data_IF_020434769131
#
_entry.id   IF_020434769131
#
_cell.length_a   1.000
_cell.length_b   1.000
_cell.length_c   1.000
_cell.angle_alpha   90.00
_cell.angle_beta   90.00
_cell.angle_gamma   90.00
#
_symmetry.space_group_name_H-M   'P 1'
#
loop_
_entity.id
_entity.type
_entity.pdbx_description
1 polymer ?
#
# COMPACT_ATOMS: atom_id res chain seq x y z
N UNK A 1 -47.72 -12.01 14.91
CA UNK A 1 -46.99 -10.96 14.11
C UNK A 1 -46.13 -10.32 13.88
N UNK A 2 -45.25 -10.90 15.72
CA UNK A 2 -43.87 -10.53 15.86
C UNK A 2 -42.55 -10.92 15.56
N UNK A 3 -42.91 -12.17 15.24
CA UNK A 3 -41.79 -13.64 14.75
C UNK A 3 -41.21 -13.13 13.76
N UNK A 4 -41.90 -12.91 12.00
CA UNK A 4 -41.50 -12.31 11.04
C UNK A 4 -40.59 -11.22 11.32
N UNK A 5 -41.04 -10.13 11.89
CA UNK A 5 -40.30 -9.00 11.71
C UNK A 5 -38.69 -8.91 12.71
N UNK A 6 -38.53 -9.76 13.77
CA UNK A 6 -37.51 -9.97 14.49
C UNK A 6 -36.90 -11.16 13.49
N UNK A 7 -37.10 -11.78 12.67
CA UNK A 7 -36.31 -12.60 11.87
C UNK A 7 -35.22 -11.85 10.95
N UNK A 8 -36.60 -10.86 10.07
CA UNK A 8 -35.74 -9.80 9.42
C UNK A 8 -34.83 -9.15 9.67
N UNK A 9 -35.13 -8.74 11.13
CA UNK A 9 -33.77 -7.85 11.44
C UNK A 9 -32.95 -8.45 11.79
N UNK A 10 -32.99 -9.69 12.34
CA UNK A 10 -31.79 -10.41 12.34
C UNK A 10 -30.65 -10.42 11.35
N UNK A 11 -31.51 -11.12 10.39
CA UNK A 11 -31.34 -11.27 8.59
C UNK A 11 -30.57 -10.14 8.22
N UNK A 12 -30.89 -8.36 8.52
CA UNK A 12 -30.85 -7.85 8.21
C UNK A 12 -29.57 -7.18 8.66
N UNK A 13 -29.35 -7.59 10.03
CA UNK A 13 -28.30 -7.08 11.04
C UNK A 13 -27.14 -8.03 10.76
N UNK A 14 -27.44 -9.68 9.95
CA UNK A 14 -26.22 -10.37 9.90
C UNK A 14 -25.64 -9.92 8.14
N UNK A 15 -26.32 -9.30 7.15
CA UNK A 15 -26.16 -8.98 6.00
C UNK A 15 -25.68 -7.70 6.43
N UNK A 16 -25.44 -6.60 7.14
CA UNK A 16 -25.27 -5.01 7.55
C UNK A 16 -23.74 -5.13 8.17
N UNK A 17 -23.62 -6.37 9.01
CA UNK A 17 -22.58 -6.80 9.75
C UNK A 17 -21.13 -7.14 8.99
N UNK A 18 -21.66 -8.10 7.65
CA UNK A 18 -20.89 -8.54 6.50
C UNK A 18 -20.61 -7.04 5.30
N UNK A 19 -21.34 -6.00 5.34
CA UNK A 19 -20.43 -4.98 4.97
C UNK A 19 -19.86 -4.07 5.75
N UNK A 20 -20.15 -4.43 6.96
CA UNK A 20 -18.95 -3.63 8.22
C UNK A 20 -17.34 -3.77 7.96
N UNK A 21 -17.12 -5.06 7.54
CA UNK A 21 -15.94 -5.57 7.46
C UNK A 21 -15.08 -5.53 6.69
N UNK A 22 -15.80 -5.14 4.99
CA UNK A 22 -15.67 -5.42 3.64
C UNK A 22 -14.14 -4.23 3.60
N UNK A 23 -12.88 -5.22 3.52
CA UNK A 23 -11.59 -3.96 3.57
C UNK A 23 -11.67 -2.91 2.08
N UNK A 24 -11.16 -1.85 1.94
CA UNK A 24 -11.68 -1.34 1.01
C UNK A 24 -10.83 -1.66 -0.13
N UNK A 25 -11.68 -1.49 -1.49
CA UNK A 25 -10.60 -1.94 -2.76
C UNK A 25 -9.29 -1.39 -3.29
N UNK A 26 -8.60 -2.06 -3.77
CA UNK A 26 -7.35 -1.27 -4.18
C UNK A 26 -7.93 0.32 -5.38
N UNK A 27 -8.66 0.36 -6.01
CA UNK A 27 -9.36 1.22 -6.13
C UNK A 27 -9.78 2.31 -5.34
N UNK A 28 -10.23 1.83 -4.36
CA UNK A 28 -10.92 3.19 -3.56
C UNK A 28 -9.40 3.87 -2.71
N UNK A 29 -8.10 2.61 -2.75
CA UNK A 29 -7.21 3.13 -2.21
C UNK A 29 -6.39 4.00 -3.08
N UNK A 30 -6.42 4.03 -4.33
CA UNK A 30 -5.94 4.91 -5.91
C UNK A 30 -6.95 5.88 -5.59
N UNK A 31 -8.15 6.05 -5.54
CA UNK A 31 -9.04 7.16 -5.84
C UNK A 31 -8.64 7.84 -4.30
N UNK A 32 -8.21 7.70 -2.99
CA UNK A 32 -7.98 8.30 -2.30
C UNK A 32 -6.53 8.62 -2.24
N UNK A 33 -5.55 8.23 -2.78
CA UNK A 33 -4.34 8.65 -2.91
C UNK A 33 -4.63 9.89 -4.46
N UNK A 34 -4.96 9.89 -4.84
CA UNK A 34 -5.46 10.40 -6.56
C UNK A 34 -4.64 11.77 -6.35
N UNK A 35 -5.16 12.85 -5.45
CA UNK A 35 -5.10 14.03 -5.22
C UNK A 35 -3.51 14.46 -4.50
N UNK A 36 -3.11 13.40 -4.77
CA UNK A 36 -1.44 13.60 -4.12
C UNK A 36 -0.37 13.68 -5.35
N UNK A 37 -1.01 13.01 -6.76
CA UNK A 37 -0.34 12.62 -7.99
C UNK A 37 0.08 14.22 -8.56
N UNK A 38 0.96 14.35 -9.00
CA UNK A 38 1.54 15.44 -9.70
C UNK A 38 1.40 15.08 -11.35
N UNK A 39 1.67 15.81 -12.04
CA UNK A 39 1.04 16.03 -13.51
C UNK A 39 2.48 15.10 -14.06
N UNK A 40 2.28 14.03 -15.04
CA UNK A 40 3.19 13.86 -15.67
C UNK A 40 3.75 12.07 -14.82
N UNK A 41 3.15 12.05 -13.48
CA UNK A 41 3.30 10.85 -12.45
C UNK A 41 1.75 9.91 -12.79
N UNK A 42 2.28 8.33 -13.02
CA UNK A 42 1.21 7.52 -12.49
C UNK A 42 1.33 6.73 -11.34
N UNK A 43 0.43 6.14 -11.31
CA UNK A 43 -0.47 5.71 -9.30
C UNK A 43 -0.14 4.07 -9.88
N UNK A 44 -0.06 3.54 -8.95
CA UNK A 44 0.23 1.98 -9.11
C UNK A 44 -0.04 1.14 -7.42
N UNK A 45 -0.51 0.14 -7.21
CA UNK A 45 -0.42 -0.57 -6.40
C UNK A 45 0.03 -2.02 -6.45
N UNK A 46 0.87 -2.43 -5.47
CA UNK A 46 1.72 -3.40 -5.52
C UNK A 46 1.37 -4.84 -4.37
N UNK A 47 0.49 -4.48 -3.63
CA UNK A 47 0.12 -5.44 -2.68
C UNK A 47 -0.36 -5.14 -1.15
N UNK A 48 -0.98 -5.63 -0.46
CA UNK A 48 -1.15 -5.30 0.82
C UNK A 48 0.11 -5.47 1.89
N UNK A 49 -0.13 -4.43 2.89
CA UNK A 49 0.73 -4.50 4.34
C UNK A 49 0.35 -4.71 5.28
N UNK A 50 0.37 -5.25 6.27
CA UNK A 50 0.26 -5.61 7.64
C UNK A 50 0.97 -5.47 8.28
N UNK A 51 0.60 -4.61 9.38
CA UNK A 51 1.08 -3.96 10.53
C UNK A 51 0.01 -3.95 11.90
N UNK A 52 0.43 -5.04 13.07
CA UNK A 52 -0.54 -4.64 13.95
C UNK A 52 -1.92 -5.06 14.43
N UNK A 53 -2.28 -5.99 13.16
CA UNK A 53 -3.17 -6.84 12.95
C UNK A 53 -4.06 -5.60 11.56
N UNK A 54 -4.11 -4.20 11.42
CA UNK A 54 -4.11 -4.02 10.50
C UNK A 54 -3.83 -4.00 9.09
N UNK A 55 -4.22 -3.54 8.08
CA UNK A 55 -4.10 -3.74 6.92
C UNK A 55 -4.00 -2.57 6.30
N UNK A 56 -2.97 -2.27 4.98
CA UNK A 56 -2.91 -0.90 4.38
C UNK A 56 -2.52 -1.22 2.95
N UNK A 57 -2.86 -0.56 2.37
CA UNK A 57 -2.55 0.03 0.42
C UNK A 57 -1.36 0.42 0.66
N UNK A 58 -0.41 0.38 -0.06
CA UNK A 58 1.00 0.95 -0.30
C UNK A 58 0.36 1.18 -2.13
N UNK A 59 0.53 2.66 -1.74
CA UNK A 59 0.24 3.62 -3.42
C UNK A 59 1.17 4.24 -3.96
N UNK A 60 2.31 3.90 -5.17
CA UNK A 60 3.29 3.92 -5.52
C UNK A 60 3.16 4.76 -6.66
N UNK A 61 4.27 6.51 -6.41
CA UNK A 61 3.77 7.47 -7.31
C UNK A 61 5.03 6.96 -8.37
N UNK A 62 4.99 7.31 -9.90
CA UNK A 62 6.14 6.71 -10.71
C UNK A 62 6.25 7.68 -11.89
N UNK A 63 7.23 8.21 -12.73
CA UNK A 63 6.60 8.53 -13.84
C UNK A 63 6.12 8.22 -14.46
N UNK A 64 5.80 8.90 -15.49
CA UNK A 64 4.72 7.89 -16.58
C UNK A 64 5.58 6.99 -17.55
N UNK A 65 7.20 7.45 -18.07
CA UNK A 65 8.28 7.19 -18.67
C UNK A 65 8.66 6.18 -18.31
N UNK A 66 8.54 6.31 -17.09
CA UNK A 66 9.74 5.19 -15.86
C UNK A 66 8.75 4.32 -14.64
N UNK A 67 7.82 3.44 -15.08
CA UNK A 67 6.85 2.90 -14.27
C UNK A 67 7.84 1.66 -12.85
N UNK A 68 9.29 1.41 -13.39
CA UNK A 68 9.91 1.10 -12.32
C UNK A 68 10.65 2.03 -11.00
N UNK A 69 10.89 3.10 -11.28
CA UNK A 69 10.79 3.99 -10.50
C UNK A 69 10.44 4.49 -9.04
N UNK A 70 10.04 3.95 -8.12
CA UNK A 70 9.41 4.69 -7.10
C UNK A 70 9.78 5.84 -6.38
N UNK A 71 8.72 7.05 -6.80
CA UNK A 71 8.72 8.41 -6.73
C UNK A 71 8.54 8.78 -5.26
N UNK A 72 7.44 8.38 -4.66
CA UNK A 72 6.68 8.37 -3.84
C UNK A 72 5.84 7.25 -3.29
N UNK A 73 5.57 7.46 -2.16
CA UNK A 73 4.64 6.01 -1.56
C UNK A 73 3.58 7.11 -0.60
N UNK A 74 2.45 6.39 -0.75
CA UNK A 74 0.81 7.17 -0.37
C UNK A 74 0.36 6.06 0.37
N UNK A 75 0.07 5.93 1.39
CA UNK A 75 -0.20 4.80 2.96
C UNK A 75 -1.70 5.11 2.77
N UNK A 76 -2.74 4.25 2.38
CA UNK A 76 -4.26 3.82 2.99
C UNK A 76 -4.73 2.93 3.64
N UNK A 77 -5.20 3.45 4.98
CA UNK A 77 -5.74 1.89 5.18
C UNK A 77 -6.68 1.58 5.18
N UNK A 78 -6.89 0.25 4.89
CA UNK A 78 -7.53 -1.54 4.07
C UNK A 78 -9.05 -0.88 4.69
N UNK A 79 -9.09 -0.43 6.37
CA UNK A 79 -10.19 -0.67 6.97
C UNK A 79 -11.22 0.63 6.77
N UNK A 80 -10.42 1.47 6.97
CA UNK A 80 -10.87 2.81 6.81
C UNK A 80 -11.39 3.87 5.26
N UNK A 81 -10.10 3.53 4.67
CA UNK A 81 -9.95 4.32 3.18
C UNK A 81 -9.31 5.74 3.48
N UNK A 82 -8.82 5.27 4.56
CA UNK A 82 -8.07 6.86 4.97
C UNK A 82 -6.78 7.14 4.80
N UNK A 83 -6.42 8.03 4.75
CA UNK A 83 -5.00 8.46 4.64
C UNK A 83 -3.95 8.50 6.18
N UNK A 84 -2.87 7.54 5.69
CA UNK A 84 -2.15 7.48 6.94
C UNK A 84 -1.12 8.36 6.35
N UNK A 85 -1.42 9.31 7.79
CA UNK A 85 -0.07 10.16 8.22
C UNK A 85 0.51 10.22 9.39
N UNK A 86 0.46 9.17 10.63
CA UNK A 86 0.71 8.86 11.67
C UNK A 86 2.28 8.83 11.20
N UNK A 87 3.66 9.51 11.69
CA UNK A 87 4.55 9.25 11.17
C UNK A 87 5.24 8.18 11.66
N UNK A 88 4.76 7.67 13.10
CA UNK A 88 5.67 5.93 13.17
C UNK A 88 5.24 5.16 12.45
N UNK A 89 3.86 4.80 12.25
CA UNK A 89 3.26 3.62 11.49
C UNK A 89 4.19 4.07 10.03
N UNK A 90 3.86 5.49 9.84
CA UNK A 90 4.30 5.42 8.25
C UNK A 90 5.36 4.84 8.36
N UNK A 91 6.83 5.41 9.05
CA UNK A 91 8.28 4.56 9.55
C UNK A 91 7.99 2.84 9.50
N UNK A 92 6.95 2.47 9.86
CA UNK A 92 7.17 1.19 9.93
C UNK A 92 6.80 0.05 8.57
N UNK A 93 5.33 0.87 7.80
CA UNK A 93 5.08 0.63 6.96
C UNK A 93 6.14 0.91 5.68
N UNK A 94 6.96 2.25 5.52
CA UNK A 94 7.83 2.06 4.49
C UNK A 94 9.21 1.39 4.56
N UNK A 95 9.47 0.79 6.18
CA UNK A 95 10.43 -0.02 6.21
C UNK A 95 9.98 -1.28 5.75
N UNK A 96 8.83 -1.45 5.77
CA UNK A 96 8.36 -3.04 5.43
C UNK A 96 8.72 -2.78 3.73
N UNK A 97 8.20 -1.92 3.00
CA UNK A 97 8.37 -1.34 1.82
C UNK A 97 9.88 -1.17 1.37
N UNK A 98 10.45 -0.90 1.81
CA UNK A 98 11.88 -1.02 1.85
C UNK A 98 12.33 -2.17 2.24
N UNK A 99 12.33 -2.73 2.49
CA UNK A 99 12.66 -4.29 2.66
C UNK A 99 12.10 -5.34 1.89
N UNK A 100 10.96 -5.30 1.64
CA UNK A 100 10.76 -5.84 0.37
C UNK A 100 10.95 -5.59 -1.04
N UNK A 101 11.37 -4.66 -1.40
CA UNK A 101 11.65 -4.17 -2.41
C UNK A 101 13.60 -4.65 -2.87
N UNK A 102 14.01 -4.23 -0.98
CA UNK A 102 15.61 -4.95 -1.66
C UNK A 102 15.32 -6.47 -1.36
N UNK A 103 14.89 -7.37 -0.54
CA UNK A 103 14.56 -8.88 -1.07
C UNK A 103 14.07 -9.48 -2.10
N UNK A 104 13.42 -8.50 -3.16
CA UNK A 104 12.56 -9.13 -4.06
C UNK A 104 13.83 -8.43 -5.13
N UNK A 105 14.70 -7.44 -4.85
CA UNK A 105 16.00 -7.52 -5.85
C UNK A 105 16.99 -8.27 -5.86
N UNK A 106 17.20 -7.98 -4.42
CA UNK A 106 18.22 -9.87 -4.42
C UNK A 106 17.98 -11.03 -4.74
N UNK A 107 16.58 -11.36 -4.34
CA UNK A 107 16.39 -12.82 -5.44
C UNK A 107 16.02 -12.68 -7.25
N UNK A 108 15.73 -11.61 -7.50
CA UNK A 108 15.18 -11.33 -8.96
C UNK A 108 16.77 -11.07 -9.76
N UNK A 109 17.88 -10.60 -8.69
CA UNK A 109 18.99 -9.77 -9.36
C UNK A 109 20.59 -10.55 -9.41
N UNK A 110 20.35 -11.89 -8.54
CA UNK A 110 21.22 -12.66 -8.42
C UNK A 110 21.00 -14.03 -9.13
N UNK A 111 19.85 -14.54 -8.91
CA UNK A 111 19.21 -15.37 -9.23
C UNK A 111 19.69 -16.61 -7.78
N UNK A 112 19.16 -15.92 -7.17
CA UNK A 112 19.33 -16.34 -5.44
C UNK A 112 18.19 -16.54 -4.84
N UNK A 113 17.90 -17.58 -5.37
CA UNK A 113 16.00 -17.79 -4.51
C UNK A 113 16.36 -19.25 -4.43
N UNK A 114 15.59 -19.86 -3.16
CA UNK A 114 15.31 -21.23 -2.69
C UNK A 114 15.59 -22.58 -3.76
N UNK A 115 14.56 -22.03 -4.63
CA UNK A 115 14.14 -23.00 -5.43
C UNK A 115 15.71 -23.42 -6.44
N UNK A 116 16.49 -22.07 -7.19
CA UNK A 116 17.57 -22.62 -7.85
C UNK A 116 18.80 -23.34 -6.46
N UNK A 117 19.13 -22.64 -5.55
CA UNK A 117 19.71 -23.48 -4.65
C UNK A 117 19.30 -24.78 -3.86
N UNK A 118 18.20 -25.24 -3.86
CA UNK A 118 17.11 -26.45 -4.23
C UNK A 118 17.96 -27.54 -4.93
N UNK A 119 18.10 -27.21 -6.05
CA UNK A 119 18.41 -27.60 -7.27
C UNK A 119 19.59 -27.59 -7.75
N UNK A 120 20.65 -26.83 -7.34
CA UNK A 120 21.64 -27.01 -6.92
C UNK A 120 22.35 -28.13 -5.76
N UNK A 121 21.43 -27.98 -4.73
CA UNK A 121 21.62 -29.04 -3.45
C UNK A 121 21.98 -30.23 -3.95
N UNK A 122 20.58 -30.75 -4.28
CA UNK A 122 20.23 -32.42 -4.97
C UNK A 122 21.57 -32.73 -6.13
N UNK A 123 21.64 -32.19 -6.59
CA UNK A 123 22.69 -32.49 -7.96
C UNK A 123 24.40 -32.28 -7.24
N UNK A 124 24.48 -31.86 -6.34
CA UNK A 124 25.45 -31.97 -4.68
C UNK A 124 25.08 -33.69 -3.98
N UNK A 125 24.01 -33.71 -3.74
CA UNK A 125 23.93 -35.20 -2.90
C UNK A 125 23.80 -36.20 -3.68
N UNK A 126 23.66 -36.02 -5.38
CA UNK A 126 23.53 -36.98 -6.28
C UNK A 126 25.16 -37.09 -6.66
N UNK A 127 26.05 -36.18 -6.40
CA UNK A 127 27.60 -35.98 -6.40
C UNK A 127 28.34 -36.83 -5.49
N UNK A 128 27.87 -36.85 -4.02
CA UNK A 128 28.18 -37.20 -2.96
C UNK A 128 27.67 -38.83 -2.81
N UNK A 129 26.78 -38.87 -2.57
CA UNK A 129 26.48 -40.08 -3.24
C UNK A 129 27.06 -40.93 -4.55
N UNK A 130 27.11 -40.63 -5.46
CA UNK A 130 27.88 -41.21 -6.50
C UNK A 130 29.53 -41.61 -5.84
N UNK A 131 30.35 -40.94 -5.30
CA UNK A 131 31.03 -40.57 -4.68
C UNK A 131 31.37 -42.03 -3.96
N UNK A 132 30.74 -42.18 -2.96
CA UNK A 132 30.81 -43.20 -1.82
C UNK A 132 30.40 -44.66 -1.95
N UNK A 133 29.53 -44.43 -3.46
CA UNK A 133 29.00 -45.85 -3.82
C UNK A 133 29.87 -47.00 -4.38
N UNK A 134 30.03 -47.60 -3.16
CA UNK A 134 31.07 -48.81 -3.93
C UNK A 134 31.07 -49.92 -5.10
N UNK A 135 29.71 -49.86 -5.57
CA UNK A 135 29.30 -50.60 -6.51
C UNK A 135 29.79 -49.49 -7.89
N UNK A 136 29.75 -48.06 -7.86
CA UNK A 136 30.56 -47.00 -8.53
C UNK A 136 31.55 -47.58 -9.03
N UNK A 137 32.28 -47.77 -9.86
CA UNK A 137 33.75 -47.36 -10.45
C UNK A 137 34.49 -46.46 -10.40
N UNK A 138 33.51 -45.29 -10.42
CA UNK A 138 33.75 -43.64 -10.17
C UNK A 138 33.61 -43.59 -8.62
N UNK A 139 34.03 -44.23 -7.92
CA UNK A 139 33.94 -43.96 -6.10
C UNK A 139 35.10 -44.60 -5.71
N UNK A 140 34.65 -43.07 -4.36
CA UNK A 140 36.54 -43.09 -3.94
C UNK A 140 37.14 -44.57 -3.35
N UNK A 141 36.05 -45.57 -2.94
CA UNK A 141 36.03 -46.84 -2.68
C UNK A 141 36.86 -48.23 -4.01
N UNK A 142 36.38 -47.91 -4.95
CA UNK A 142 36.92 -48.27 -5.50
C UNK A 142 38.25 -48.47 -6.56
N UNK A 143 38.37 -46.73 -6.42
CA UNK A 143 39.55 -46.17 -7.24
C UNK A 143 40.70 -46.49 -5.91
N UNK A 144 40.49 -46.23 -4.77
CA UNK A 144 41.39 -47.04 -3.58
C UNK A 144 41.82 -48.14 -3.67
N UNK A 145 40.65 -48.83 -3.53
CA UNK A 145 40.88 -50.55 -4.06
C UNK A 145 41.73 -50.96 -5.19
N UNK A 146 41.56 -49.66 -5.92
CA UNK A 146 42.52 -50.11 -7.70
C UNK A 146 43.45 -50.05 -6.88
N UNK A 147 44.29 -48.81 -6.61
CA UNK A 147 45.33 -48.10 -6.33
C UNK A 147 46.07 -48.49 -5.31
N UNK A 148 45.52 -49.00 -4.37
CA UNK A 148 46.43 -49.46 -3.47
C UNK A 148 46.96 -51.63 -3.11
N UNK A 149 45.78 -51.55 -4.34
CA UNK A 149 46.53 -52.95 -4.59
C UNK A 149 47.88 -53.74 -5.59
N UNK A 150 48.56 -51.94 -6.26
CA UNK A 150 49.27 -51.60 -6.99
C UNK A 150 50.39 -50.90 -6.13
N UNK A 151 49.96 -49.93 -5.29
CA UNK A 151 50.81 -48.74 -5.01
C UNK A 151 49.74 -48.96 -3.09
N UNK A 152 50.69 -49.69 -2.40
CA UNK A 152 50.38 -49.83 -1.29
C UNK A 152 50.83 -48.47 -0.06
N UNK A 153 51.40 -47.66 -0.53
CA UNK A 153 51.92 -46.08 0.11
C UNK A 153 51.26 -45.29 0.01
N UNK A 154 49.83 -45.17 -0.96
CA UNK A 154 49.21 -44.22 -1.29
C UNK A 154 47.80 -44.47 -0.17
N UNK A 155 47.68 -43.65 0.49
CA UNK A 155 46.21 -43.78 1.58
C UNK A 155 45.45 -42.76 1.89
N UNK A 156 44.30 -43.63 1.13
CA UNK A 156 42.92 -42.61 1.02
C UNK A 156 42.33 -42.16 2.42
N UNK A 157 42.43 -42.74 3.44
CA UNK A 157 41.82 -42.83 4.71
C UNK A 157 41.29 -41.44 5.07
N UNK A 158 42.72 -40.60 4.80
CA UNK A 158 42.18 -39.05 4.87
C UNK A 158 41.21 -38.56 4.05
N UNK A 159 41.23 -38.96 2.89
CA UNK A 159 40.09 -38.08 1.65
C UNK A 159 38.67 -38.88 2.05
N UNK A 160 38.62 -40.30 2.40
CA UNK A 160 37.66 -40.94 2.67
C UNK A 160 37.25 -40.13 4.41
N UNK A 161 37.71 -39.76 4.73
CA UNK A 161 37.07 -39.40 6.31
C UNK A 161 36.34 -37.99 5.66
N UNK A 162 37.25 -37.30 4.92
CA UNK A 162 37.51 -35.79 4.82
C UNK A 162 35.80 -35.97 3.58
N UNK A 163 35.20 -37.13 3.20
CA UNK A 163 34.54 -36.95 2.24
C UNK A 163 32.83 -37.46 3.07
N UNK A 164 32.92 -38.41 4.21
CA UNK A 164 32.27 -38.75 4.94
C UNK A 164 31.95 -36.92 5.81
N UNK A 165 32.91 -36.69 6.01
CA UNK A 165 32.52 -35.33 6.89
C UNK A 165 31.96 -34.22 6.33
N UNK A 166 32.23 -33.91 5.14
CA UNK A 166 30.95 -33.18 4.23
C UNK A 166 29.93 -34.32 4.08
N UNK A 167 29.40 -35.02 3.60
CA UNK A 167 27.85 -35.85 3.73
C UNK A 167 27.25 -35.61 5.27
N UNK A 168 28.28 -35.63 6.05
CA UNK A 168 27.56 -35.91 7.52
C UNK A 168 26.55 -34.12 7.53
N UNK A 169 27.74 -33.23 6.87
CA UNK A 169 27.22 -31.59 6.98
C UNK A 169 26.16 -31.39 5.57
N UNK A 170 26.16 -32.28 5.15
CA UNK A 170 25.00 -32.59 3.86
C UNK A 170 23.74 -32.58 4.30
N UNK A 171 23.23 -33.06 5.25
CA UNK A 171 21.68 -33.44 5.89
C UNK A 171 21.02 -32.04 6.43
N UNK A 172 22.04 -31.26 7.39
CA UNK A 172 22.07 -29.98 7.62
C UNK A 172 21.81 -29.22 6.79
N UNK A 173 22.59 -28.99 6.05
CA UNK A 173 22.71 -28.04 4.82
C UNK A 173 20.99 -28.22 3.94
N UNK A 174 20.58 -29.83 3.72
CA UNK A 174 19.82 -29.70 2.92
C UNK A 174 17.94 -29.32 3.68
N UNK A 175 18.05 -29.57 4.99
CA UNK A 175 17.06 -29.21 6.15
C UNK A 175 16.93 -27.71 5.92
N UNK A 176 18.12 -27.05 5.86
CA UNK A 176 18.13 -25.01 5.80
C UNK A 176 17.61 -25.00 4.33
N UNK A 177 17.69 -25.21 3.17
CA UNK A 177 16.93 -25.09 2.06
C UNK A 177 15.56 -25.50 2.62
N UNK A 178 15.49 -26.68 2.72
CA UNK A 178 13.67 -27.05 2.50
C UNK A 178 13.23 -26.10 3.52
N UNK A 179 13.54 -25.86 4.74
CA UNK A 179 13.27 -24.63 5.48
C UNK A 179 13.21 -23.10 5.18
N UNK A 180 14.15 -22.72 4.05
CA UNK A 180 13.93 -21.46 3.24
C UNK A 180 13.09 -21.78 1.82
N UNK A 181 13.32 -22.62 0.99
CA UNK A 181 11.59 -22.46 0.53
C UNK A 181 10.38 -22.53 1.26
N UNK A 182 10.19 -23.26 1.97
CA UNK A 182 8.61 -22.74 3.00
C UNK A 182 8.83 -21.40 3.42
N UNK A 183 10.29 -20.39 3.52
CA UNK A 183 9.55 -19.23 4.15
C UNK A 183 9.52 -18.27 3.00
N UNK A 184 10.10 -19.25 1.77
CA UNK A 184 10.35 -17.68 0.85
C UNK A 184 8.65 -18.52 0.27
N UNK A 185 7.52 -19.60 0.10
CA UNK A 185 6.58 -19.53 -0.53
C UNK A 185 5.76 -18.91 0.54
N UNK A 186 5.94 -18.79 1.89
CA UNK A 186 4.96 -18.16 2.91
C UNK A 186 5.20 -16.96 2.84
N UNK A 187 6.16 -16.38 2.38
CA UNK A 187 6.39 -14.74 2.07
C UNK A 187 5.73 -14.47 0.64
N UNK A 188 5.70 -14.94 -0.45
CA UNK A 188 5.50 -14.81 -1.79
C UNK A 188 3.80 -15.04 -1.60
N UNK A 189 3.29 -15.54 -0.81
CA UNK A 189 1.67 -15.98 -0.67
C UNK A 189 1.05 -15.31 0.78
N UNK A 190 1.43 -14.57 1.27
CA UNK A 190 1.59 -13.62 2.54
C UNK A 190 0.99 -12.39 1.85
N UNK A 191 0.38 -11.05 2.82
CA UNK A 191 0.65 -9.61 2.73
C UNK A 191 1.94 -9.43 3.30
N UNK A 192 2.59 -8.64 3.11
CA UNK A 192 3.78 -7.62 3.32
C UNK A 192 3.98 -7.59 4.40
N UNK A 193 4.30 -8.22 5.49
CA UNK A 193 4.84 -8.40 6.54
C UNK A 193 6.14 -8.62 7.92
N UNK A 194 6.21 -7.81 8.54
CA UNK A 194 7.32 -8.13 9.42
C UNK A 194 7.73 -9.64 9.87
N UNK A 195 6.71 -10.52 10.22
CA UNK A 195 7.38 -11.85 10.61
C UNK A 195 7.84 -12.63 8.89
N UNK A 196 7.05 -12.50 8.06
CA UNK A 196 7.28 -13.54 6.92
C UNK A 196 8.58 -12.80 6.42
N UNK A 197 8.82 -11.44 6.56
CA UNK A 197 10.31 -10.96 5.69
C UNK A 197 11.23 -11.65 7.05
N UNK A 198 11.29 -11.16 8.29
CA UNK A 198 12.25 -11.66 9.27
C UNK A 198 12.40 -13.23 8.87
N UNK A 199 11.24 -14.40 8.61
CA UNK A 199 11.57 -15.56 8.88
C UNK A 199 12.76 -15.94 7.16
N UNK A 200 12.15 -14.72 5.80
CA UNK A 200 12.68 -15.17 5.32
C UNK A 200 14.35 -14.61 4.93
N UNK A 201 14.91 -13.96 6.09
CA UNK A 201 16.08 -13.16 6.47
C UNK A 201 16.72 -13.98 6.96
N UNK A 202 16.20 -14.81 8.14
CA UNK A 202 16.49 -15.80 8.97
C UNK A 202 16.87 -17.15 8.31
N UNK A 203 16.01 -17.33 7.37
CA UNK A 203 16.17 -18.46 6.26
C UNK A 203 17.63 -18.35 5.67
N UNK A 204 17.78 -17.19 4.91
CA UNK A 204 18.81 -16.98 3.62
C UNK A 204 20.41 -16.81 4.25
N UNK A 205 20.31 -16.26 6.03
CA UNK A 205 21.37 -16.37 6.83
C UNK A 205 21.77 -17.69 7.21
N UNK A 206 20.87 -18.16 8.04
CA UNK A 206 21.40 -19.32 8.41
C UNK A 206 21.66 -20.41 6.63
N UNK A 207 21.03 -20.26 5.55
CA UNK A 207 22.10 -21.13 4.51
C UNK A 207 23.16 -20.31 4.20
N UNK A 208 23.21 -19.73 4.06
CA UNK A 208 24.40 -19.32 3.69
C UNK A 208 25.75 -19.71 4.51
N UNK A 209 25.52 -19.79 5.99
CA UNK A 209 26.14 -20.02 6.86
C UNK A 209 26.84 -21.53 6.72
N UNK A 210 24.87 -22.53 6.80
CA UNK A 210 25.83 -23.70 6.19
C UNK A 210 26.34 -23.86 4.97
N UNK A 211 26.31 -23.47 4.03
CA UNK A 211 26.68 -23.40 2.23
C UNK A 211 28.15 -23.25 2.40
N UNK A 212 28.76 -22.07 3.63
CA UNK A 212 29.73 -21.65 3.88
C UNK A 212 30.74 -22.99 4.82
N UNK A 213 30.11 -23.72 5.66
CA UNK A 213 30.01 -24.93 6.01
C UNK A 213 30.59 -26.04 5.38
N UNK A 214 29.79 -26.24 4.66
CA UNK A 214 29.77 -27.34 3.80
C UNK A 214 30.91 -26.87 2.54
N UNK A 215 31.03 -26.17 1.88
CA UNK A 215 31.87 -26.02 1.18
C UNK A 215 33.47 -26.08 1.50
N UNK A 216 33.74 -25.52 2.75
CA UNK A 216 34.93 -25.92 3.41
C UNK A 216 35.40 -27.41 3.73
N UNK A 217 34.50 -27.91 3.93
CA UNK A 217 34.37 -29.34 4.03
C UNK A 217 34.94 -30.02 2.53
N UNK A 218 33.85 -30.00 1.77
CA UNK A 218 34.54 -30.18 0.09
C UNK A 218 35.46 -29.99 -0.26
N UNK A 219 36.12 -28.65 0.27
CA UNK A 219 37.52 -27.74 0.31
C UNK A 219 38.84 -28.86 0.95
N UNK A 220 38.35 -28.93 2.11
CA UNK A 220 39.27 -30.30 2.62
C UNK A 220 38.99 -31.50 1.51
N UNK A 221 38.37 -32.06 1.20
CA UNK A 221 38.57 -33.09 0.67
C UNK A 221 39.11 -33.34 -0.95
N UNK A 222 38.76 -32.35 -1.23
CA UNK A 222 39.63 -31.87 -2.91
C UNK A 222 40.94 -31.67 -2.45
N UNK A 223 41.46 -30.77 -1.09
CA UNK A 223 43.10 -30.70 -0.75
C UNK A 223 43.48 -32.79 -0.89
N UNK A 224 42.61 -33.17 0.30
CA UNK A 224 43.12 -34.72 0.67
C UNK A 224 43.43 -35.40 -1.10
N UNK A 225 42.66 -35.22 -2.07
CA UNK A 225 42.64 -35.64 -3.42
C UNK A 225 43.94 -34.88 -3.85
N UNK A 226 44.20 -33.67 -3.76
CA UNK A 226 45.52 -32.86 -4.00
C UNK A 226 46.47 -33.35 -3.59
N UNK A 227 46.78 -34.08 -2.21
CA UNK A 227 47.97 -34.57 -1.80
C UNK A 227 48.14 -35.84 -2.25
N UNK A 228 47.39 -36.74 -2.36
CA UNK A 228 47.79 -37.85 -3.55
C UNK A 228 48.22 -37.69 -4.58
N UNK A 229 47.32 -37.06 -5.69
CA UNK A 229 47.58 -36.44 -6.50
C UNK A 229 49.37 -36.56 -6.84
N UNK A 230 49.86 -35.61 -5.61
CA UNK A 230 51.27 -35.23 -5.80
C UNK A 230 52.30 -36.15 -5.05
N UNK A 231 51.91 -36.89 -4.03
CA UNK A 231 52.45 -38.13 -3.56
C UNK A 231 52.67 -38.96 -4.61
N UNK A 232 51.34 -39.44 -5.31
CA UNK A 232 51.42 -40.41 -6.76
C UNK A 232 52.79 -39.76 -7.74
N UNK A 233 52.86 -38.36 -8.09
CA UNK A 233 53.60 -37.74 -9.17
C UNK A 233 55.17 -37.96 -8.58
N UNK A 234 55.51 -37.99 -7.27
CA UNK A 234 56.80 -37.90 -6.82
C UNK A 234 57.17 -39.24 -6.36
N UNK A 235 56.46 -40.53 -6.60
CA UNK A 235 56.75 -41.50 -6.03
C UNK A 235 56.15 -42.54 -7.48
N UNK A 236 55.52 -42.00 -8.28
CA UNK A 236 55.07 -43.43 -9.60
C UNK A 236 55.58 -42.86 -10.98
N UNK A 237 56.42 -41.97 -11.06
CA UNK A 237 57.34 -41.72 -12.70
C UNK A 237 55.98 -41.76 -13.72
N UNK A 238 55.99 -42.78 -14.30
CA UNK A 238 55.25 -43.27 -15.62
C UNK A 238 53.71 -43.57 -15.19
N UNK A 239 53.57 -44.19 -14.04
CA UNK A 239 52.08 -44.45 -13.39
C UNK A 239 51.22 -43.22 -12.81
N UNK A 240 52.11 -42.65 -12.45
CA UNK A 240 51.30 -41.26 -11.61
C UNK A 240 50.07 -40.86 -12.53
N UNK A 241 50.57 -40.95 -14.09
CA UNK A 241 49.34 -39.91 -14.71
C UNK A 241 47.90 -40.78 -14.77
N UNK A 242 47.93 -41.80 -14.73
CA UNK A 242 46.68 -42.88 -14.74
C UNK A 242 46.31 -42.72 -13.14
N UNK A 243 46.73 -42.71 -12.29
CA UNK A 243 46.69 -42.23 -10.65
C UNK A 243 45.83 -40.99 -10.33
N UNK A 244 46.49 -40.40 -11.18
CA UNK A 244 46.31 -38.58 -11.25
C UNK A 244 44.86 -38.76 -11.57
N UNK A 245 44.52 -39.44 -12.95
CA UNK A 245 43.21 -39.30 -13.89
C UNK A 245 42.26 -40.03 -13.49
N UNK A 246 42.37 -40.90 -12.61
CA UNK A 246 41.44 -41.31 -11.60
C UNK A 246 40.93 -40.47 -10.06
N UNK A 247 42.34 -39.58 -9.97
CA UNK A 247 41.55 -38.92 -8.47
C UNK A 247 41.12 -37.71 -9.23
N UNK A 248 41.01 -37.31 -10.38
CA UNK A 248 40.18 -35.85 -11.67
C UNK A 248 38.75 -36.44 -11.36
N UNK A 249 38.54 -38.16 -11.69
CA UNK A 249 37.35 -38.42 -11.26
C UNK A 249 36.41 -38.11 -9.99
N UNK A 250 37.23 -38.21 -8.59
CA UNK A 250 36.54 -37.65 -7.72
C UNK A 250 36.61 -36.35 -7.17
N UNK A 251 37.20 -35.48 -8.10
CA UNK A 251 36.91 -34.07 -7.80
C UNK A 251 34.78 -33.41 -8.02
N UNK A 252 35.03 -32.63 -7.39
CA UNK A 252 33.53 -31.61 -7.78
C UNK A 252 33.65 -30.85 -8.50
N UNK A 253 34.74 -30.15 -9.20
CA UNK A 253 34.70 -29.32 -10.05
C UNK A 253 34.88 -30.56 -11.48
N UNK A 254 33.94 -30.20 -11.96
CA UNK A 254 33.48 -30.94 -13.05
C UNK A 254 34.94 -30.41 -14.60
N UNK A 255 35.62 -31.66 -15.43
CA UNK A 255 36.02 -31.27 -16.56
C UNK A 255 35.48 -31.47 -17.65
N UNK A 256 33.91 -31.09 -18.09
CA UNK A 256 32.79 -31.11 -18.64
C UNK A 256 32.99 -29.91 -19.29
N UNK A 257 32.37 -29.71 -20.70
CA UNK A 257 32.73 -28.74 -21.85
C UNK A 257 31.10 -27.83 -21.68
N UNK A 258 30.62 -28.81 -20.74
CA UNK A 258 29.22 -28.23 -20.69
C UNK A 258 28.63 -26.77 -19.85
N UNK A 259 29.95 -25.83 -19.06
CA UNK A 259 29.90 -24.74 -19.05
C UNK A 259 29.12 -23.65 -17.66
N UNK A 260 28.30 -25.08 -17.15
CA UNK A 260 27.91 -24.71 -16.18
C UNK A 260 28.40 -25.64 -14.74
N UNK A 261 29.87 -24.75 -14.07
CA UNK A 261 30.39 -25.12 -12.78
C UNK A 261 29.42 -25.35 -11.57
N UNK A 262 28.91 -25.79 -11.56
CA UNK A 262 27.60 -26.37 -10.45
C UNK A 262 27.96 -25.83 -9.02
N UNK A 263 29.13 -25.86 -8.98
CA UNK A 263 30.42 -25.79 -7.75
C UNK A 263 30.90 -24.33 -7.61
N UNK A 264 30.74 -23.53 -8.22
CA UNK A 264 31.07 -22.21 -8.46
C UNK A 264 29.84 -21.59 -8.62
N UNK A 265 28.79 -21.65 -8.64
CA UNK A 265 27.05 -21.22 -8.69
C UNK A 265 26.73 -21.41 -6.69
N UNK A 266 27.36 -22.36 -6.20
CA UNK A 266 27.74 -22.44 -4.67
C UNK A 266 28.29 -21.48 -4.25
N UNK A 267 29.32 -21.66 -4.64
CA UNK A 267 30.16 -21.00 -4.10
C UNK A 267 29.77 -19.07 -4.73
N UNK A 268 29.24 -18.71 -6.09
CA UNK A 268 29.13 -17.39 -5.77
C UNK A 268 27.80 -17.06 -5.22
N UNK A 269 26.59 -17.66 -4.69
CA UNK A 269 25.57 -18.13 -3.91
C UNK A 269 25.87 -17.63 -2.69
N UNK A 270 27.35 -18.62 -1.45
CA UNK A 270 27.63 -18.32 -0.41
C UNK A 270 27.92 -16.65 -0.34
N UNK A 271 28.70 -16.25 -1.60
CA UNK A 271 29.53 -15.15 -1.73
C UNK A 271 28.74 -14.03 -1.76
N UNK A 272 27.12 -14.10 -2.04
CA UNK A 272 26.74 -13.30 -2.11
C UNK A 272 25.44 -13.18 -0.49
N UNK A 273 26.21 -13.55 0.44
CA UNK A 273 25.71 -13.41 1.61
C UNK A 273 25.97 -12.09 2.17
N UNK A 274 27.40 -11.89 1.46
CA UNK A 274 28.16 -10.63 2.42
C UNK A 274 27.53 -9.41 1.89
N UNK A 275 26.98 -9.49 0.51
CA UNK A 275 26.03 -8.13 0.24
C UNK A 275 25.15 -8.73 0.58
N UNK A 276 24.20 -9.40 0.93
CA UNK A 276 22.74 -10.08 1.93
C UNK A 276 22.67 -8.87 3.26
N UNK A 277 23.96 -8.91 3.63
CA UNK A 277 23.99 -8.61 5.36
C UNK A 277 24.22 -6.97 5.00
N UNK A 278 24.44 -6.40 3.87
CA UNK A 278 24.41 -5.03 3.66
C UNK A 278 23.20 -4.40 3.32
N UNK A 279 22.11 -5.21 2.84
CA UNK A 279 21.20 -4.63 2.00
C UNK A 279 20.55 -3.77 3.16
N UNK A 280 20.62 -3.78 4.29
CA UNK A 280 19.37 -2.96 5.52
C UNK A 280 20.28 -2.08 5.69
N UNK A 281 21.52 -1.62 5.79
CA UNK A 281 22.56 -0.49 6.08
C UNK A 281 22.19 0.94 5.88
N UNK A 282 20.92 0.86 4.44
CA UNK A 282 20.47 2.35 4.57
C UNK A 282 19.05 2.43 4.66
N UNK A 283 17.98 1.31 5.24
CA UNK A 283 17.06 1.47 5.58
C UNK A 283 16.70 2.91 6.74
N UNK A 284 16.87 3.14 7.43
CA UNK A 284 17.10 4.35 8.15
C UNK A 284 16.81 5.53 7.32
N UNK A 285 17.77 5.96 6.74
CA UNK A 285 17.52 7.01 6.16
C UNK A 285 16.66 7.06 4.78
N UNK A 286 16.61 5.94 3.91
CA UNK A 286 15.77 5.83 2.93
C UNK A 286 14.40 5.84 3.42
N UNK A 287 13.78 5.19 4.51
CA UNK A 287 12.99 5.24 5.49
C UNK A 287 12.10 7.02 5.81
N UNK A 288 13.23 7.33 6.11
CA UNK A 288 13.05 8.84 6.26
C UNK A 288 13.04 9.83 5.97
N UNK A 289 13.63 9.53 4.40
CA UNK A 289 13.55 10.62 3.59
C UNK A 289 11.75 10.19 2.56
N UNK A 290 11.81 8.84 2.50
CA UNK A 290 10.43 8.80 1.83
C UNK A 290 9.08 9.36 2.86
N UNK A 291 9.13 9.08 4.07
CA UNK A 291 8.22 9.50 5.05
C UNK A 291 8.33 11.19 5.13
N UNK A 292 9.31 11.54 4.57
CA UNK A 292 9.35 12.99 4.69
C UNK A 292 8.65 13.49 3.59
N UNK A 293 9.30 12.87 2.18
CA UNK A 293 8.63 13.22 0.77
C UNK A 293 7.13 13.04 1.27
N UNK A 294 6.71 12.07 1.77
CA UNK A 294 4.99 12.44 1.76
C UNK A 294 4.63 12.71 2.76
N UNK A 295 5.10 13.77 3.48
CA UNK A 295 4.31 14.44 4.14
C UNK A 295 4.49 15.78 3.63
N UNK A 296 5.50 16.69 3.19
CA UNK A 296 5.76 18.08 2.46
C UNK A 296 4.82 17.26 1.07
N UNK A 297 4.95 16.57 0.59
CA UNK A 297 3.34 16.83 -0.46
C UNK A 297 2.34 16.73 -0.27
N UNK A 298 1.92 15.69 0.85
CA UNK A 298 0.56 15.98 1.99
C UNK A 298 0.46 17.29 2.15
N UNK A 299 1.00 17.97 2.82
CA UNK A 299 1.20 19.74 3.56
C UNK A 299 0.98 20.27 1.91
N UNK A 300 1.38 19.78 1.04
CA UNK A 300 1.25 20.63 -0.08
C UNK A 300 -0.10 20.98 -0.67
N UNK A 301 -0.66 19.76 -1.01
CA UNK A 301 -2.06 19.88 -1.66
C UNK A 301 -2.76 19.83 -0.53
N UNK A 302 -2.85 19.70 0.91
CA UNK A 302 -4.12 19.83 1.69
C UNK A 302 -3.81 21.11 2.08
N UNK A 303 -3.30 22.55 2.36
CA UNK A 303 -2.69 23.69 2.40
C UNK A 303 -3.57 24.36 0.58
N UNK A 304 -2.50 23.81 0.16
CA UNK A 304 -2.91 24.29 -1.20
C UNK A 304 -4.97 24.21 -1.37
N UNK A 305 -5.48 23.20 -0.90
CA UNK A 305 -6.98 22.91 -1.22
C UNK A 305 -7.78 23.79 -0.22
N UNK A 306 -6.82 24.04 1.19
CA UNK A 306 -7.54 24.86 2.03
C UNK A 306 -7.70 26.27 1.81
N UNK A 307 -6.52 26.72 1.28
CA UNK A 307 -6.09 28.30 1.14
C UNK A 307 -7.26 28.34 -0.45
N UNK A 308 -7.09 27.56 -1.54
CA UNK A 308 -8.52 28.07 -2.76
C UNK A 308 -9.63 28.11 -2.02
N UNK A 309 -10.22 26.77 -1.58
CA UNK A 309 -11.55 26.77 -0.80
C UNK A 309 -11.81 27.57 0.33
N UNK A 310 -11.26 28.49 0.99
CA UNK A 310 -11.36 29.37 1.76
C UNK A 310 -11.37 30.25 1.24
N UNK A 311 -10.25 30.86 0.24
CA UNK A 311 -10.21 32.22 -0.26
C UNK A 311 -11.49 32.12 -0.94
N UNK A 312 -11.94 31.02 -2.15
CA UNK A 312 -13.10 31.57 -2.85
C UNK A 312 -14.34 31.18 -2.32
N UNK A 313 -14.41 30.81 -0.59
CA UNK A 313 -15.74 30.99 0.19
C UNK A 313 -15.96 32.51 0.61
N UNK A 314 -14.62 33.32 0.91
CA UNK A 314 -14.55 34.49 1.72
C UNK A 314 -14.99 35.95 0.40
N UNK A 315 -14.19 35.44 -0.67
CA UNK A 315 -14.44 36.03 -1.93
C UNK A 315 -15.55 36.79 -1.94
N UNK A 316 -16.59 36.76 -2.66
CA UNK A 316 -17.80 37.25 -2.69
C UNK A 316 -18.26 38.34 -1.48
N UNK A 317 -17.93 37.68 0.17
CA UNK A 317 -18.15 38.23 0.89
C UNK A 317 -17.49 39.59 0.84
N UNK A 318 -16.40 39.49 0.58
CA UNK A 318 -15.42 40.74 1.26
C UNK A 318 -15.50 41.53 -0.07
N UNK A 319 -16.09 41.56 -1.11
CA UNK A 319 -16.08 41.82 -2.35
C UNK A 319 -17.41 42.64 -2.21
N UNK A 320 -18.26 42.25 -1.54
CA UNK A 320 -19.49 42.59 -1.20
C UNK A 320 -19.23 43.94 -0.55
N UNK A 321 -18.53 43.65 0.92
CA UNK A 321 -18.50 44.66 1.83
C UNK A 321 -17.38 45.59 1.17
N UNK A 322 -16.81 45.41 0.81
CA UNK A 322 -15.84 46.53 -0.27
C UNK A 322 -15.46 47.11 -1.35
N UNK A 323 -16.87 46.74 -2.03
CA UNK A 323 -16.54 46.87 -3.49
C UNK A 323 -18.01 48.33 -3.26
N UNK A 324 -18.94 48.10 -4.67
CA UNK A 324 -20.08 49.12 -4.86
C UNK A 324 -21.14 49.42 -3.92
N UNK A 325 -21.68 47.95 -2.65
CA UNK A 325 -22.20 48.08 -1.69
C UNK A 325 -21.65 48.91 -0.48
N UNK A 326 -20.36 49.12 -0.39
CA UNK A 326 -20.00 49.55 0.61
C UNK A 326 -20.13 50.94 1.55
N UNK A 327 -20.83 51.25 0.70
CA UNK A 327 -21.89 52.70 1.03
C UNK A 327 -22.98 52.34 2.36
N UNK A 328 -23.48 51.36 1.69
CA UNK A 328 -24.80 50.45 2.30
C UNK A 328 -24.15 49.70 3.83
N UNK A 329 -23.05 49.16 3.79
CA UNK A 329 -22.55 49.02 4.48
C UNK A 329 -21.61 49.84 5.88
N UNK A 330 -21.39 50.73 5.20
CA UNK A 330 -20.72 51.92 6.10
C UNK A 330 -22.40 52.95 6.86
N UNK A 331 -23.45 53.00 5.86
CA UNK A 331 -24.41 53.84 6.45
C UNK A 331 -24.88 52.39 7.40
N UNK A 332 -24.66 51.20 8.04
CA UNK A 332 -24.85 50.66 9.16
C UNK A 332 -23.48 50.38 9.67
N UNK A 333 -22.90 51.68 9.95
CA UNK A 333 -21.81 51.66 10.62
C UNK A 333 -20.48 50.43 10.75
N UNK A 334 -20.39 49.68 9.64
CA UNK A 334 -19.81 48.66 9.51
C UNK A 334 -18.35 49.15 9.03
N UNK A 335 -17.13 48.61 9.87
CA UNK A 335 -15.48 48.90 9.15
C UNK A 335 -15.21 48.42 7.82
N UNK A 336 -15.35 48.67 6.89
CA UNK A 336 -15.02 48.13 5.82
C UNK A 336 -13.67 48.46 5.69
N UNK A 337 -12.53 49.39 5.95
CA UNK A 337 -11.79 49.75 5.76
C UNK A 337 -10.61 48.52 6.86
N UNK A 338 -10.86 48.38 7.73
CA UNK A 338 -10.03 47.02 8.06
C UNK A 338 -10.20 45.81 7.78
N UNK A 339 -11.07 45.07 6.79
CA UNK A 339 -11.73 44.13 6.42
C UNK A 339 -10.56 44.42 5.08
N UNK A 340 -10.82 45.46 4.14
CA UNK A 340 -9.96 45.82 3.11
C UNK A 340 -9.08 46.15 2.83
N UNK A 341 -8.34 46.09 4.34
CA UNK A 341 -6.65 46.36 4.45
C UNK A 341 -6.20 45.44 4.56
N UNK A 342 -7.03 44.03 5.51
CA UNK A 342 -6.60 43.00 5.94
C UNK A 342 -6.50 41.56 4.54
N UNK A 343 -7.66 41.89 4.02
CA UNK A 343 -7.66 41.56 2.39
C UNK A 343 -6.72 41.43 1.51
N UNK A 344 -6.28 42.64 1.64
CA UNK A 344 -5.20 43.42 0.29
C UNK A 344 -3.84 42.36 0.47
N UNK A 345 -3.50 42.03 2.06
CA UNK A 345 -2.43 40.86 1.98
C UNK A 345 -2.51 39.81 2.00
N UNK A 346 -3.63 39.30 1.33
CA UNK A 346 -3.94 38.21 1.11
C UNK A 346 -3.74 37.44 -0.49
N UNK A 347 -2.58 36.96 -1.11
CA UNK A 347 -2.39 36.38 -2.17
C UNK A 347 -3.27 35.71 -2.43
N UNK A 348 -3.87 35.89 -3.86
CA UNK A 348 -4.98 34.88 -4.33
C UNK A 348 -4.10 33.47 -4.38
N UNK A 349 -4.60 32.36 -4.18
CA UNK A 349 -3.53 31.25 -4.18
C UNK A 349 -3.58 30.58 -5.89
N UNK A 350 -4.52 31.18 -6.76
CA UNK A 350 -4.52 30.76 -8.04
C UNK A 350 -4.08 31.26 -8.86
N UNK A 351 -3.51 32.63 -8.64
CA UNK A 351 -2.67 33.32 -9.42
C UNK A 351 -1.06 32.98 -9.48
N UNK A 352 -0.77 32.21 -8.20
CA UNK A 352 0.52 32.35 -8.02
C UNK A 352 1.34 30.71 -7.78
N UNK A 353 2.21 30.93 -8.70
CA UNK A 353 3.09 29.41 -9.10
C UNK A 353 3.85 29.42 -7.53
N UNK A 354 3.16 28.98 -6.54
CA UNK A 354 4.04 28.44 -5.14
C UNK A 354 4.66 27.09 -5.78
N UNK A 355 6.11 27.20 -5.28
CA UNK A 355 6.70 25.91 -5.43
C UNK A 355 6.88 24.80 -4.19
N UNK A 356 6.14 25.37 -3.00
CA UNK A 356 6.01 24.36 -1.64
C UNK A 356 4.58 25.24 -0.86
N UNK A 357 4.87 24.27 0.06
CA UNK A 357 3.78 24.38 0.90
C UNK A 357 3.36 25.41 2.14
N UNK A 358 4.47 26.29 2.57
CA UNK A 358 4.94 27.49 2.94
C UNK A 358 3.96 29.07 2.79
N UNK A 359 3.76 29.17 1.08
CA UNK A 359 3.36 30.15 0.88
C UNK A 359 1.30 29.89 1.31
N UNK A 360 1.36 28.63 1.45
CA UNK A 360 -0.34 28.18 1.22
C UNK A 360 -0.60 28.56 2.92
N UNK A 361 -0.05 27.77 3.52
CA UNK A 361 -0.28 27.46 4.54
C UNK A 361 -0.27 29.29 5.06
N UNK A 362 0.66 30.32 4.94
CA UNK A 362 0.02 31.58 5.44
C UNK A 362 -0.95 32.41 4.91
N UNK A 363 -1.42 31.96 3.52
CA UNK A 363 -2.22 32.23 2.80
C UNK A 363 -3.53 31.93 4.18
N UNK A 364 -3.92 30.66 3.81
CA UNK A 364 -4.59 29.89 4.86
C UNK A 364 -4.91 30.54 6.52
N UNK A 365 -3.69 30.72 7.15
CA UNK A 365 -3.96 32.03 8.59
C UNK A 365 -4.10 32.99 8.35
N UNK A 366 -4.01 34.17 7.43
CA UNK A 366 -4.55 35.10 6.82
C UNK A 366 -5.96 34.98 6.48
N UNK A 367 -6.58 34.21 5.96
CA UNK A 367 -7.73 34.08 5.86
C UNK A 367 -8.36 33.09 7.06
N UNK A 368 -8.04 32.63 8.28
CA UNK A 368 -8.32 32.31 8.97
C UNK A 368 -8.51 33.78 9.97
N UNK A 369 -7.48 34.39 9.95
CA UNK A 369 -7.96 35.58 10.50
C UNK A 369 -9.07 36.80 10.22
N UNK A 370 -9.00 36.52 8.83
CA UNK A 370 -10.31 37.88 8.13
C UNK A 370 -11.52 37.33 8.36
N UNK A 371 -12.04 35.54 8.20
CA UNK A 371 -12.82 35.08 8.32
C UNK A 371 -13.77 35.89 9.77
N UNK A 372 -13.53 35.67 10.64
CA UNK A 372 -14.66 36.14 12.01
C UNK A 372 -14.60 37.72 11.92
N UNK A 373 -14.08 38.52 10.98
CA UNK A 373 -14.03 39.94 10.76
C UNK A 373 -15.14 40.07 9.63
N UNK A 374 -14.96 39.23 8.49
CA UNK A 374 -16.05 39.27 7.65
C UNK A 374 -17.67 38.86 8.20
N UNK A 375 -17.87 37.69 9.29
CA UNK A 375 -18.89 37.18 9.43
C UNK A 375 -19.30 38.53 10.94
N UNK A 376 -18.60 38.70 11.52
CA UNK A 376 -18.71 39.99 12.31
C UNK A 376 -19.80 41.56 11.32
N UNK A 377 -18.49 41.52 10.39
CA UNK A 377 -19.37 42.43 9.56
C UNK A 377 -20.96 42.61 8.69
N UNK A 378 -20.94 41.03 8.08
CA UNK A 378 -22.13 40.42 8.00
C UNK A 378 -23.42 40.58 8.63
N UNK A 379 -23.08 39.91 9.98
CA UNK A 379 -23.70 40.04 11.21
C UNK A 379 -24.32 41.64 11.75
N UNK A 380 -23.36 42.32 11.44
CA UNK A 380 -23.87 43.49 12.10
C UNK A 380 -24.35 44.54 10.98
N UNK A 381 -24.63 44.17 9.84
CA UNK A 381 -25.19 44.43 8.60
C UNK A 381 -26.48 44.09 8.28
N UNK A 382 -26.51 42.71 8.52
CA UNK A 382 -28.08 41.77 8.10
C UNK A 382 -29.41 42.77 9.52
N UNK A 383 -28.56 42.92 11.08
CA UNK A 383 -29.14 43.53 12.11
C UNK A 383 -29.09 44.58 11.96
N UNK A 384 -28.76 45.87 11.04
CA UNK A 384 -29.36 46.99 10.92
C UNK A 384 -30.10 47.31 10.21
N UNK A 385 -30.14 46.10 8.69
CA UNK A 385 -30.83 45.69 7.66
C UNK A 385 -32.77 45.66 8.27
N UNK A 386 -32.17 44.30 9.39
CA UNK A 386 -34.48 44.31 10.44
C UNK A 386 -34.27 44.95 11.05
N UNK A 387 -33.74 46.28 11.82
CA UNK A 387 -34.24 47.20 12.93
C UNK A 387 -34.86 48.30 11.43
N UNK A 388 -34.27 48.56 10.25
CA UNK A 388 -34.49 49.53 9.55
C UNK A 388 -36.13 48.88 8.46
N UNK A 389 -36.05 47.29 8.54
CA UNK A 389 -37.18 47.06 7.90
C UNK A 389 -39.00 46.85 9.37
N UNK A 390 -37.95 46.41 10.72
CA UNK A 390 -38.92 47.28 11.68
C UNK A 390 -39.32 48.65 11.89
N UNK A 391 -38.35 49.59 11.72
CA UNK A 391 -39.23 50.90 11.40
C UNK A 391 -39.82 51.44 10.23
N UNK A 392 -39.27 50.84 9.10
CA UNK A 392 -40.21 50.98 8.09
C UNK A 392 -41.92 50.50 8.23
N UNK A 393 -41.52 49.06 8.94
CA UNK A 393 -43.16 48.87 9.60
C UNK A 393 -43.54 49.43 10.21
N UNK A 394 -43.09 49.92 11.33
CA UNK A 394 -43.46 50.70 12.57
C UNK A 394 -44.18 51.97 11.80
N UNK A 395 -43.41 52.77 10.56
CA UNK A 395 -44.47 53.91 9.82
C UNK A 395 -45.75 53.51 8.86
N UNK A 396 -45.53 52.22 8.44
CA UNK A 396 -46.74 51.83 8.34
C UNK A 396 -47.92 51.51 8.83
N UNK A 397 -47.61 51.22 9.95
CA UNK A 397 -48.69 50.47 11.05
C UNK A 397 -50.07 51.64 11.61
N UNK A 398 -49.57 52.96 11.22
CA UNK A 398 -51.06 54.04 11.15
C UNK A 398 -52.53 53.68 10.46
N UNK A 399 -51.63 52.65 9.76
CA UNK A 399 -53.29 52.76 8.15
C UNK A 399 -53.23 51.23 7.35
N UNK A 400 -53.38 50.43 8.01
CA UNK A 400 -54.03 49.37 7.00
C UNK A 400 -54.82 47.87 7.95
N UNK A 401 -55.84 48.26 8.19
CA UNK A 401 -56.93 47.49 8.08
C UNK A 401 -57.00 45.90 7.37
N UNK A 402 -55.70 45.31 6.90
CA UNK A 402 -55.84 44.29 5.83
C UNK A 402 -56.18 42.91 6.34
N UNK A 403 -56.80 42.28 7.02
CA UNK A 403 -57.64 41.69 7.00
C UNK A 403 -58.83 41.40 6.30
N UNK A 404 -59.05 42.46 5.59
CA UNK A 404 -59.91 42.17 4.90
C UNK A 404 -60.08 41.83 3.38
N UNK A 405 -59.02 41.81 2.76
CA UNK A 405 -58.50 40.66 1.61
C UNK A 405 -58.51 39.44 2.43
N UNK A 406 -57.77 38.34 2.84
CA UNK A 406 -58.31 37.08 2.79
C UNK A 406 -59.44 36.42 3.45
N UNK A 407 -60.31 37.49 4.36
CA UNK A 407 -61.44 37.44 4.04
C UNK A 407 -62.36 37.78 2.82
N UNK A 408 -62.23 38.35 2.07
CA UNK A 408 -62.79 38.23 1.12
C UNK A 408 -62.53 37.12 -0.20
N UNK A 409 -61.02 36.69 -0.28
CA UNK A 409 -60.75 35.85 -1.25
C UNK A 409 -61.66 34.26 -0.02
N UNK A 410 -61.75 34.02 1.16
CA UNK A 410 -62.60 32.92 1.91
C UNK A 410 -64.08 33.07 1.61
N UNK A 411 -64.36 34.69 1.62
CA UNK A 411 -65.69 34.49 0.83
C UNK A 411 -66.15 34.21 -0.45
N UNK A 412 -65.28 34.58 -1.25
CA UNK A 412 -65.18 34.00 -2.35
C UNK A 412 -65.08 32.68 -2.74
N UNK A 413 -64.60 32.20 -1.88
CA UNK A 413 -63.92 30.36 -2.03
C UNK A 413 -65.26 29.68 -1.16
N UNK A 414 -66.30 30.51 -0.02
CA UNK A 414 -67.35 30.17 0.77
C UNK A 414 -68.18 30.03 -0.84
N UNK A 415 -68.49 30.98 -1.37
CA UNK A 415 -69.67 31.25 -2.35
C UNK A 415 -69.18 30.32 -3.66
N UNK A 416 -68.45 29.99 -3.96
CA UNK A 416 -67.87 28.95 -5.30
C UNK A 416 -68.00 27.61 -4.72
N UNK A 417 -67.04 27.40 -3.31
CA UNK A 417 -67.75 26.23 -3.29
C UNK A 417 -69.59 26.08 -2.87
N UNK A 418 -70.10 26.83 -2.39
CA UNK A 418 -71.76 26.76 -2.38
C UNK A 418 -72.25 26.75 -3.38
N UNK A 419 -71.55 27.55 -4.20
CA UNK A 419 -72.40 27.43 -5.88
C UNK A 419 -72.42 25.61 -6.34
N UNK A 420 -71.14 25.60 -5.97
CA UNK A 420 -70.74 24.07 -6.39
C UNK A 420 -71.85 22.64 -5.99
N UNK A 421 -71.88 22.94 -4.94
CA UNK A 421 -72.52 22.09 -3.60
C UNK A 421 -73.83 22.10 -4.01
N UNK A 422 -74.46 23.21 -4.58
CA UNK A 422 -75.55 23.99 -4.96
C UNK A 422 -76.02 23.02 -6.26
N UNK A 423 -75.10 22.98 -7.45
CA UNK A 423 -74.70 22.31 -8.71
C UNK A 423 -74.86 21.03 -8.46
N UNK A 424 -74.17 19.75 -7.53
CA UNK A 424 -74.15 19.04 -7.54
C UNK A 424 -75.23 18.36 -6.66
N UNK A 425 -75.98 19.38 -5.72
CA UNK A 425 -77.79 19.08 -5.32
C UNK A 425 -78.80 18.78 -6.51
N UNK A 426 -78.64 19.64 -7.38
CA UNK A 426 -79.74 19.49 -8.32
C UNK A 426 -79.26 18.09 -9.17
N UNK A 427 -78.16 17.59 -9.38
CA UNK A 427 -77.45 16.28 -10.28
C UNK A 427 -78.09 15.06 -9.59
N UNK A 428 -77.80 15.38 -8.42
CA UNK A 428 -78.44 14.22 -7.51
C UNK A 428 -79.72 13.57 -7.25
N UNK A 429 -80.71 15.42 -7.10
CA UNK A 429 -82.18 15.09 -7.25
C UNK A 429 -82.64 14.70 -8.65
N UNK A 430 -81.57 15.25 -9.91
CA UNK A 430 -82.19 14.36 -11.41
C UNK A 430 -82.30 13.08 -11.14
N UNK A 431 -80.91 12.49 -10.62
CA UNK A 431 -80.75 10.90 -10.78
C UNK A 431 -81.47 10.39 -9.96
N UNK A 432 -81.72 10.80 -8.50
CA UNK A 432 -82.80 10.38 -7.60
C UNK A 432 -84.25 9.97 -8.54
N UNK A 433 -84.72 10.84 -9.19
CA UNK A 433 -86.08 11.07 -10.12
C UNK A 433 -86.04 9.60 -10.93
N UNK A 434 -84.19 10.36 -11.56
CA UNK A 434 -84.48 8.80 -12.70
C UNK A 434 -84.52 7.50 -12.24
N UNK A 435 -83.71 7.46 -11.00
CA UNK A 435 -83.86 6.11 -10.20
C UNK A 435 -85.40 5.53 -9.37
N UNK A 436 -85.80 6.48 -8.83
CA UNK A 436 -87.07 6.27 -8.84
C UNK A 436 -88.31 5.46 -10.19
N UNK A 437 -88.25 6.04 -10.98
CA UNK A 437 -88.91 6.08 -12.43
C UNK A 437 -88.35 4.64 -13.03
N UNK A 438 -87.42 4.12 -12.59
CA UNK A 438 -86.62 2.33 -13.53
C UNK A 438 -86.99 1.92 -12.06
N UNK A 439 -87.19 1.88 -10.34
CA UNK A 439 -87.65 0.92 -10.05
C UNK A 439 -88.56 0.46 -9.86
N UNK A 440 -90.26 1.28 -10.26
CA UNK A 440 -91.49 0.78 -10.91
C UNK A 440 -92.09 0.05 -11.87
N UNK A 441 -90.27 -0.29 -12.84
CA UNK A 441 -90.69 -1.19 -13.68
C UNK A 441 -90.55 -3.20 -12.89
N UNK A 442 -90.44 -3.19 -11.87
CA UNK A 442 -89.92 -4.36 -11.09
C UNK A 442 -90.71 -4.65 -9.76
N UNK A 443 -92.00 -4.63 -10.19
CA UNK A 443 -93.36 -5.55 -9.53
C UNK A 443 -94.46 -5.35 -10.09
#
# INVERSE_FOLDING_TARGET
>A
MNSIKTAFLVVALLCVASFAAAEVSSETALSTAQPYLKKGEAASITGKYSVKDNAYWMVYFHPENYPSTKNLVVVVEAQSGGLVSERELLRQLHSLDFRASELSSFASSNSVSFARLRLLADNFRNKLDSLDNSANPASIHAISSAVERNFTELDFERAITALDGARDYWDSLDDSIASGVDAELNYAQSDVNQKTQNSLVLAFNASFKRISVFLQKVDAYEDELLELSQAAAAAHGQAASQIILQLNLLTFADSGSTGQDRYSELVRFNESGKRFTQIFAREATGVNDSVQSFIDRKNFVDNSTNAVQDYARLLPYVEAITSTRSTQYESCDVDTVAIATSWKQVKDPRSADFTNSEPYARIVQQLAEISPKVDAARKKYDKCLESREKSAQAVTAEEKQDWLAPALILLVIGVAAFIYLKGKKKDFDQAGQQAEAQGKKLW
#
